data_IF_480330214268
#
_entry.id   IF_480330214268
#
_cell.length_a   1.000
_cell.length_b   1.000
_cell.length_c   1.000
_cell.angle_alpha   90.00
_cell.angle_beta   90.00
_cell.angle_gamma   90.00
#
_symmetry.space_group_name_H-M   'P 1'
#
loop_
_entity.id
_entity.type
_entity.pdbx_description
1 polymer ?
#
# COMPACT_ATOMS: atom_id res chain seq x y z
N UNK A 1 3.22 -40.38 -59.00
CA UNK A 1 4.55 -39.03 -59.19
C UNK A 1 4.91 -38.45 -57.74
N UNK A 2 6.13 -38.62 -57.29
CA UNK A 2 6.43 -38.17 -55.96
C UNK A 2 6.18 -36.89 -56.03
N UNK A 3 4.99 -36.20 -55.09
CA UNK A 3 4.91 -34.78 -54.73
C UNK A 3 5.78 -34.44 -53.54
N UNK A 4 7.44 -34.28 -54.04
CA UNK A 4 8.22 -33.43 -52.58
C UNK A 4 8.82 -32.63 -52.89
N UNK A 5 8.30 -31.82 -52.35
CA UNK A 5 9.36 -30.30 -52.85
C UNK A 5 10.94 -30.63 -53.11
N UNK A 6 10.99 -29.69 -54.05
CA UNK A 6 12.63 -29.82 -54.04
C UNK A 6 13.39 -29.39 -52.48
N UNK A 7 14.32 -29.34 -52.67
CA UNK A 7 15.41 -29.54 -51.69
C UNK A 7 15.45 -27.44 -51.25
N UNK A 8 15.40 -26.80 -52.29
CA UNK A 8 15.14 -25.44 -51.85
C UNK A 8 13.74 -24.84 -51.53
N UNK A 9 13.06 -25.69 -52.32
CA UNK A 9 11.52 -24.89 -51.79
C UNK A 9 11.02 -25.86 -50.20
N UNK A 10 11.68 -27.08 -49.83
CA UNK A 10 11.71 -27.40 -48.48
C UNK A 10 12.52 -26.03 -48.00
N UNK A 11 13.79 -25.80 -48.10
CA UNK A 11 14.48 -24.70 -47.13
C UNK A 11 13.56 -23.22 -46.95
N UNK A 12 13.04 -22.96 -48.17
CA UNK A 12 12.17 -21.85 -48.27
C UNK A 12 11.49 -21.54 -47.29
N UNK A 13 10.48 -22.74 -47.78
CA UNK A 13 9.28 -23.55 -46.65
C UNK A 13 9.61 -23.08 -44.94
N UNK A 14 10.73 -23.88 -45.12
CA UNK A 14 11.14 -23.56 -43.37
C UNK A 14 11.60 -22.34 -42.89
N UNK A 15 12.17 -21.34 -43.78
CA UNK A 15 12.45 -20.08 -43.59
C UNK A 15 11.58 -19.28 -43.33
N UNK A 16 10.35 -18.90 -43.71
CA UNK A 16 9.02 -18.56 -44.00
C UNK A 16 8.64 -18.93 -42.83
N UNK A 17 8.13 -20.27 -42.42
CA UNK A 17 7.94 -20.95 -40.86
C UNK A 17 8.63 -20.08 -39.97
N UNK A 18 9.99 -20.01 -39.75
CA UNK A 18 11.09 -19.36 -38.96
C UNK A 18 10.66 -18.15 -38.68
N UNK A 19 10.60 -17.14 -39.88
CA UNK A 19 10.24 -15.89 -39.69
C UNK A 19 8.79 -15.28 -39.34
N UNK A 20 7.76 -16.37 -39.70
CA UNK A 20 6.82 -15.99 -38.78
C UNK A 20 6.76 -16.12 -37.42
N UNK A 21 7.04 -17.48 -36.82
CA UNK A 21 7.58 -17.80 -35.33
C UNK A 21 8.08 -16.29 -34.98
N UNK A 22 9.20 -16.01 -35.24
CA UNK A 22 9.91 -14.34 -34.98
C UNK A 22 9.35 -13.60 -34.93
N UNK A 23 8.83 -13.09 -36.08
CA UNK A 23 7.63 -12.32 -35.68
C UNK A 23 6.68 -12.56 -35.01
N UNK A 24 6.04 -13.72 -34.83
CA UNK A 24 4.91 -13.82 -33.56
C UNK A 24 5.54 -13.38 -32.16
N UNK A 25 7.05 -14.01 -32.24
CA UNK A 25 7.58 -13.35 -30.54
C UNK A 25 7.68 -12.53 -30.20
N UNK A 26 7.90 -11.17 -31.32
CA UNK A 26 8.44 -10.47 -31.51
C UNK A 26 7.12 -9.31 -31.16
N UNK A 27 5.87 -9.72 -31.24
CA UNK A 27 4.57 -8.63 -31.45
C UNK A 27 4.12 -9.00 -30.08
N UNK A 28 4.50 -10.67 -29.15
CA UNK A 28 4.29 -10.65 -27.79
C UNK A 28 5.01 -9.75 -27.10
N UNK A 29 6.28 -9.70 -27.34
CA UNK A 29 7.22 -9.07 -26.55
C UNK A 29 7.12 -7.89 -26.58
N UNK A 30 6.83 -7.32 -28.14
CA UNK A 30 6.25 -6.14 -27.26
C UNK A 30 4.67 -5.53 -27.14
N UNK A 31 4.08 -6.80 -27.05
CA UNK A 31 2.87 -6.19 -26.61
C UNK A 31 2.93 -6.38 -24.93
N UNK A 32 4.06 -7.01 -24.29
CA UNK A 32 4.10 -7.30 -23.01
C UNK A 32 5.07 -6.30 -22.31
N UNK A 33 5.78 -5.25 -23.27
CA UNK A 33 5.77 -4.56 -23.06
C UNK A 33 5.67 -3.21 -22.64
N UNK A 34 4.42 -3.02 -23.35
CA UNK A 34 3.65 -2.06 -23.74
C UNK A 34 2.71 -2.10 -22.73
N UNK A 35 2.54 -3.33 -21.99
CA UNK A 35 1.43 -3.14 -20.79
C UNK A 35 2.14 -3.07 -20.17
N UNK A 36 3.42 -3.75 -19.58
CA UNK A 36 4.24 -2.97 -18.01
C UNK A 36 4.17 -1.54 -18.18
N UNK A 37 4.75 -0.62 -19.33
CA UNK A 37 4.53 0.37 -19.36
C UNK A 37 3.73 1.09 -18.84
N UNK A 38 2.56 0.64 -19.34
CA UNK A 38 1.32 1.47 -19.02
C UNK A 38 0.97 0.73 -17.62
N UNK A 39 0.86 -0.18 -16.87
CA UNK A 39 1.04 -0.09 -15.79
C UNK A 39 1.72 0.14 -15.02
N UNK A 40 2.95 0.80 -15.19
CA UNK A 40 4.05 1.64 -14.54
C UNK A 40 3.51 2.80 -14.65
N UNK A 41 3.13 3.40 -15.93
CA UNK A 41 2.91 4.89 -16.08
C UNK A 41 1.26 5.00 -14.99
N UNK A 42 0.44 4.13 -14.75
CA UNK A 42 -0.85 4.54 -14.07
C UNK A 42 -0.48 4.17 -13.01
N UNK A 43 0.46 3.34 -12.50
CA UNK A 43 0.71 3.26 -10.92
C UNK A 43 1.24 4.41 -10.73
N UNK A 44 1.90 5.30 -11.18
CA UNK A 44 2.71 6.73 -10.81
C UNK A 44 1.48 7.76 -10.78
N UNK A 45 0.30 7.71 -12.03
CA UNK A 45 -0.11 8.83 -11.85
C UNK A 45 -1.45 8.12 -10.50
N UNK A 46 -1.88 7.51 -10.14
CA UNK A 46 -2.60 6.39 -9.07
C UNK A 46 -1.90 7.27 -7.90
N UNK A 47 -0.34 7.34 -7.85
CA UNK A 47 0.05 7.54 -6.77
C UNK A 47 -0.09 9.12 -6.42
N UNK A 48 0.52 9.91 -7.34
CA UNK A 48 0.20 11.19 -7.67
C UNK A 48 -0.78 11.80 -6.92
N UNK A 49 -1.97 11.53 -7.89
CA UNK A 49 -3.76 11.22 -7.33
C UNK A 49 -4.00 11.13 -5.80
N UNK A 50 -3.57 10.09 -5.65
CA UNK A 50 -3.54 9.87 -4.25
C UNK A 50 -3.24 11.04 -2.81
N UNK A 51 -1.68 11.18 -3.38
CA UNK A 51 -1.27 12.48 -2.67
C UNK A 51 -1.91 13.61 -2.78
N UNK A 52 -2.30 13.60 -4.34
CA UNK A 52 -2.94 15.95 -4.18
C UNK A 52 -4.72 14.85 -3.67
N UNK A 53 -5.04 14.09 -3.94
CA UNK A 53 -6.54 14.18 -2.53
C UNK A 53 -5.86 14.39 -1.15
N UNK A 54 -5.05 13.62 -0.70
CA UNK A 54 -4.74 13.68 0.94
C UNK A 54 -4.17 14.99 1.25
N UNK A 55 -3.85 16.19 -0.21
CA UNK A 55 -3.41 17.22 0.67
C UNK A 55 -4.44 17.84 0.35
N UNK A 56 -5.38 18.34 -0.42
CA UNK A 56 -6.52 18.40 -0.39
C UNK A 56 -7.43 18.67 1.01
N UNK A 57 -7.46 16.91 1.37
CA UNK A 57 -8.21 16.70 2.63
C UNK A 57 -7.85 17.52 3.25
N UNK A 58 -6.20 17.24 4.14
CA UNK A 58 -5.57 18.00 5.00
C UNK A 58 -5.63 19.30 5.07
N UNK A 59 -5.37 19.94 4.01
CA UNK A 59 -6.32 21.98 4.11
C UNK A 59 -7.50 22.03 4.40
N UNK A 60 -8.47 21.24 3.77
CA UNK A 60 -9.54 21.50 4.59
C UNK A 60 -9.90 21.12 5.73
N UNK A 61 -9.44 20.17 6.28
CA UNK A 61 -9.58 19.69 7.78
C UNK A 61 -8.78 21.13 8.52
N UNK A 62 -7.56 21.63 8.07
CA UNK A 62 -6.96 22.50 8.76
C UNK A 62 -7.36 24.16 8.78
N UNK A 63 -8.19 24.53 7.70
CA UNK A 63 -9.04 25.34 7.68
C UNK A 63 -10.24 25.77 8.39
N UNK A 64 -11.08 23.91 8.37
CA UNK A 64 -11.65 23.81 9.43
C UNK A 64 -11.68 24.32 10.86
N UNK A 65 -10.40 23.45 11.32
CA UNK A 65 -10.09 23.47 12.61
C UNK A 65 -9.99 25.24 12.98
N UNK A 66 -9.02 25.96 11.85
CA UNK A 66 -8.85 27.32 11.93
C UNK A 66 -10.27 28.63 12.07
N UNK A 67 -11.05 28.00 11.25
CA UNK A 67 -12.23 28.62 11.50
C UNK A 67 -13.07 28.02 12.49
N UNK A 68 -13.00 27.19 13.21
CA UNK A 68 -13.57 26.71 14.54
C UNK A 68 -12.53 27.59 15.54
N UNK A 69 -11.68 27.56 15.59
CA UNK A 69 -10.68 28.14 16.65
C UNK A 69 -10.86 29.30 16.95
N UNK A 70 -10.95 30.29 15.23
CA UNK A 70 -11.40 31.86 15.18
C UNK A 70 -12.81 32.18 15.67
N UNK A 71 -13.94 31.07 15.90
CA UNK A 71 -15.15 31.45 16.77
C UNK A 71 -14.82 30.87 17.97
N UNK A 72 -14.25 30.48 18.59
CA UNK A 72 -13.92 30.25 19.93
C UNK A 72 -12.90 31.64 20.67
N UNK A 73 -11.64 31.84 19.77
CA UNK A 73 -11.18 33.32 20.19
C UNK A 73 -12.65 34.16 19.73
N UNK A 74 -13.69 34.35 18.72
CA UNK A 74 -14.27 35.63 19.25
C UNK A 74 -15.39 35.68 19.92
N UNK A 75 -14.97 34.52 21.44
CA UNK A 75 -16.07 34.32 22.76
C UNK A 75 -16.92 33.28 22.09
N UNK A 76 -17.26 32.83 21.23
CA UNK A 76 -18.19 31.77 21.35
C UNK A 76 -17.47 30.14 22.04
N UNK A 77 -18.46 29.69 22.59
CA UNK A 77 -18.27 28.68 23.77
C UNK A 77 -18.31 27.47 22.82
N UNK A 78 -17.73 26.57 23.14
CA UNK A 78 -17.93 24.95 22.13
C UNK A 78 -19.39 24.49 22.14
N UNK A 79 -20.32 24.67 23.54
CA UNK A 79 -21.76 24.53 23.88
C UNK A 79 -22.32 24.92 22.57
N UNK A 80 -22.55 26.08 22.65
CA UNK A 80 -22.85 27.28 21.70
C UNK A 80 -22.64 27.02 19.97
N UNK A 81 -21.60 27.09 19.87
CA UNK A 81 -21.08 26.66 18.24
C UNK A 81 -21.68 24.93 18.28
N UNK A 82 -21.77 24.15 19.19
CA UNK A 82 -22.93 22.36 19.32
C UNK A 82 -24.14 22.93 18.86
N UNK A 83 -24.68 23.91 19.45
CA UNK A 83 -26.09 23.85 19.58
C UNK A 83 -26.70 24.64 18.38
N UNK A 84 -25.76 25.42 17.60
CA UNK A 84 -26.12 26.24 16.33
C UNK A 84 -25.77 25.47 15.08
N UNK A 85 -24.96 23.66 15.73
CA UNK A 85 -24.82 23.02 14.67
C UNK A 85 -23.15 23.05 13.98
N UNK A 86 -22.60 23.95 14.68
CA UNK A 86 -21.35 23.43 14.16
C UNK A 86 -20.39 22.98 15.36
N UNK A 87 -20.64 21.53 15.79
CA UNK A 87 -19.54 20.59 16.72
C UNK A 87 -18.18 21.07 16.64
N UNK A 88 -17.28 20.41 17.35
CA UNK A 88 -15.79 20.25 16.93
C UNK A 88 -15.28 20.11 16.19
N UNK A 89 -14.17 20.14 15.26
CA UNK A 89 -13.89 19.44 14.02
C UNK A 89 -13.37 18.27 14.47
N UNK A 90 -13.75 17.07 13.40
CA UNK A 90 -13.53 16.16 13.58
C UNK A 90 -11.70 15.98 13.92
N UNK A 91 -10.70 16.60 13.39
CA UNK A 91 -9.33 16.35 13.74
C UNK A 91 -9.05 16.75 14.97
N UNK A 92 -9.56 17.61 15.71
CA UNK A 92 -9.66 17.70 16.83
C UNK A 92 -9.98 17.04 18.35
N UNK A 93 -11.13 15.99 18.00
CA UNK A 93 -11.69 15.41 18.11
C UNK A 93 -10.92 14.15 18.27
N UNK A 94 -10.97 13.91 17.27
CA UNK A 94 -9.42 12.43 17.15
C UNK A 94 -8.18 12.58 18.05
N UNK A 95 -7.54 13.79 17.67
CA UNK A 95 -6.18 14.16 18.38
C UNK A 95 -6.50 14.18 20.51
N UNK A 96 -7.76 14.58 20.54
CA UNK A 96 -8.21 14.28 22.18
C UNK A 96 -8.21 13.26 22.61
N UNK A 97 -8.94 12.35 21.23
CA UNK A 97 -9.06 10.74 21.82
C UNK A 97 -7.94 10.02 22.05
N UNK A 98 -6.90 10.27 21.28
CA UNK A 98 -5.40 10.17 20.91
C UNK A 98 -4.61 10.25 22.20
N UNK A 99 -4.97 11.60 22.45
CA UNK A 99 -4.20 12.33 24.07
C UNK A 99 -4.70 11.52 25.56
N UNK A 100 -6.53 11.29 25.24
CA UNK A 100 -6.27 10.78 26.66
C UNK A 100 -6.35 9.09 26.58
N UNK A 101 -5.63 8.76 25.77
CA UNK A 101 -5.62 6.81 25.69
C UNK A 101 -4.27 6.87 25.92
N UNK A 102 -3.08 7.43 25.72
CA UNK A 102 -2.00 7.73 26.00
C UNK A 102 -1.54 8.18 27.78
N UNK A 103 -2.58 9.11 28.07
CA UNK A 103 -2.68 9.01 29.75
C UNK A 103 -2.60 8.07 30.44
N UNK A 104 -3.85 7.34 29.97
CA UNK A 104 -4.48 5.70 30.64
C UNK A 104 -2.95 4.69 30.71
N UNK A 105 -2.67 4.71 29.38
CA UNK A 105 -1.45 4.20 29.14
C UNK A 105 -0.52 4.24 30.77
N UNK A 106 0.02 5.26 30.60
CA UNK A 106 1.22 6.29 31.35
C UNK A 106 1.16 6.13 32.77
N UNK A 107 0.08 5.74 33.01
CA UNK A 107 -0.79 5.41 34.38
C UNK A 107 -0.70 4.41 35.12
N UNK A 108 -1.13 3.42 33.78
CA UNK A 108 -1.68 1.99 34.10
C UNK A 108 -0.22 1.23 34.25
N UNK A 109 0.89 1.71 33.54
CA UNK A 109 2.86 1.48 33.74
C UNK A 109 3.00 1.67 35.25
N UNK A 110 2.61 2.52 35.80
CA UNK A 110 2.98 2.71 37.31
C UNK A 110 2.55 1.94 38.62
N UNK A 111 1.67 1.15 37.99
CA UNK A 111 1.19 0.11 39.31
C UNK A 111 1.55 -1.13 39.17
N UNK A 112 2.30 -1.47 37.94
CA UNK A 112 2.28 -2.65 37.58
C UNK A 112 3.74 -3.43 38.71
N UNK A 113 3.34 -4.50 39.60
CA UNK A 113 4.20 -4.70 40.20
C UNK A 113 5.28 -6.06 39.32
N UNK A 114 6.50 -5.79 39.68
CA UNK A 114 7.78 -6.25 38.87
C UNK A 114 7.40 -7.78 39.27
N UNK A 115 7.37 -7.92 37.41
CA UNK A 115 7.84 -9.72 37.87
C UNK A 115 9.14 -10.27 38.29
N UNK A 116 9.56 -10.90 39.44
CA UNK A 116 10.90 -11.66 39.67
C UNK A 116 11.27 -12.37 38.23
N UNK A 117 12.46 -12.54 37.94
CA UNK A 117 13.05 -13.17 36.70
C UNK A 117 13.28 -14.82 37.22
N UNK A 118 12.26 -15.89 37.00
CA UNK A 118 12.76 -17.01 37.66
C UNK A 118 13.07 -18.11 35.93
N UNK A 119 13.80 -18.22 35.68
CA UNK A 119 14.25 -19.37 35.25
C UNK A 119 14.11 -19.93 33.55
N UNK A 120 15.52 -19.36 33.20
CA UNK A 120 15.92 -20.47 32.09
C UNK A 120 15.55 -22.05 31.95
N UNK A 121 14.82 -22.77 31.35
CA UNK A 121 15.54 -23.90 31.18
C UNK A 121 15.59 -23.91 29.90
N UNK A 122 17.00 -24.72 29.04
CA UNK A 122 17.12 -25.29 27.94
C UNK A 122 17.63 -26.62 28.02
N UNK A 123 16.73 -27.67 27.18
CA UNK A 123 17.75 -28.39 26.66
C UNK A 123 18.04 -28.48 25.32
N UNK A 124 18.87 -28.62 24.61
CA UNK A 124 19.67 -29.42 23.93
C UNK A 124 18.74 -30.02 23.09
N UNK A 125 19.38 -30.20 21.72
CA UNK A 125 19.08 -30.69 20.15
C UNK A 125 19.14 -31.94 19.95
N UNK A 126 18.36 -32.96 19.51
CA UNK A 126 18.77 -34.51 19.14
C UNK A 126 19.43 -34.05 17.75
N UNK A 127 20.17 -35.12 16.73
CA UNK A 127 20.56 -35.04 15.78
C UNK A 127 20.12 -36.53 15.45
N UNK A 128 20.17 -37.04 13.64
CA UNK A 128 20.35 -37.91 13.44
C UNK A 128 19.24 -38.48 12.50
N UNK A 129 18.99 -38.63 11.15
CA UNK A 129 18.20 -39.33 10.25
C UNK A 129 17.93 -38.69 8.73
N UNK A 130 19.47 -38.68 8.18
CA UNK A 130 18.88 -38.73 6.77
C UNK A 130 18.03 -40.36 5.67
N UNK A 131 17.35 -39.82 5.43
CA UNK A 131 16.93 -40.53 4.50
C UNK A 131 16.38 -40.39 2.99
N UNK A 132 16.92 -41.09 2.24
CA UNK A 132 17.13 -41.31 1.16
C UNK A 132 15.68 -42.11 0.60
N UNK A 133 15.36 -41.84 -0.58
CA UNK A 133 13.80 -42.53 -1.36
C UNK A 133 14.06 -41.39 -2.86
#
# INVERSE_FOLDING_TARGET
MANQPSVEEAVERARRAQEDRIAAIRTVAQARQSLADVREQTARELAELQEQIAQRIRQAEQEDVRAYNAAVTAGWTPAELKKIGFPEPEKKQRARRRSTRRTATSTAAKDAPSPSPEQVTEPAPEPVGANHE
#
